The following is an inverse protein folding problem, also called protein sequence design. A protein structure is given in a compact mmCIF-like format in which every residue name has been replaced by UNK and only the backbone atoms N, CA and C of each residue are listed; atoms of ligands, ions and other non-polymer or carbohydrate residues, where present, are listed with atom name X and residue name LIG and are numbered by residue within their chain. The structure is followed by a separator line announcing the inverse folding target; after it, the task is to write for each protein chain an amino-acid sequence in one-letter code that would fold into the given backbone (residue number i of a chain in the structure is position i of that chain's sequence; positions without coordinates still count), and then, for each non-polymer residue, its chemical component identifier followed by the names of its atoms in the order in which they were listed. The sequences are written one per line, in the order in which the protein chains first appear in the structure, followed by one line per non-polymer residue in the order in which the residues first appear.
data_IF_670423203162
#
_entry.id   IF_670423203162
#
_cell.length_a   1.000
_cell.length_b   1.000
_cell.length_c   1.000
_cell.angle_alpha   90.00
_cell.angle_beta   90.00
_cell.angle_gamma   90.00
#
_symmetry.space_group_name_H-M   'P 1'
#
loop_
_entity.id
_entity.type
_entity.pdbx_description
1 polymer ?
#
# COMPACT_ATOMS: atom_id res chain seq x y z
N UNK A 1 -23.65 28.97 -4.47
CA UNK A 1 -23.53 27.26 -4.36
C UNK A 1 -23.12 26.87 -2.83
N UNK A 2 -23.48 27.70 -1.69
CA UNK A 2 -22.81 27.96 -0.10
C UNK A 2 -23.95 27.10 0.30
N UNK A 3 -25.30 26.92 -0.29
CA UNK A 3 -26.36 26.18 0.49
C UNK A 3 -26.22 24.54 -0.06
N UNK A 4 -25.41 23.97 -0.39
CA UNK A 4 -24.91 22.58 -0.89
C UNK A 4 -23.73 22.45 0.16
N UNK A 5 -23.94 21.31 0.76
CA UNK A 5 -23.03 20.62 2.01
C UNK A 5 -22.82 19.51 1.54
N UNK A 6 -21.71 19.05 1.86
CA UNK A 6 -20.97 17.05 1.59
C UNK A 6 -20.47 16.68 2.56
N UNK A 7 -20.79 15.66 3.06
CA UNK A 7 -20.70 14.35 4.27
C UNK A 7 -20.36 13.16 3.45
N UNK A 8 -18.98 12.80 3.53
CA UNK A 8 -18.69 11.53 3.62
C UNK A 8 -17.45 10.95 4.44
N UNK A 9 -17.44 10.91 5.50
CA UNK A 9 -17.45 10.36 6.87
C UNK A 9 -16.38 11.27 7.77
N UNK A 10 -16.39 12.42 7.52
CA UNK A 10 -15.47 13.36 8.52
C UNK A 10 -16.05 15.01 8.87
N UNK A 11 -17.57 14.30 8.66
CA UNK A 11 -18.80 15.62 8.81
C UNK A 11 -18.90 16.52 8.10
N UNK A 12 -20.36 17.14 7.90
CA UNK A 12 -20.60 17.73 6.81
C UNK A 12 -20.23 19.37 6.35
N UNK A 13 -19.22 19.32 5.07
CA UNK A 13 -18.62 20.12 4.89
C UNK A 13 -19.32 21.36 3.49
N UNK A 14 -19.49 22.67 3.79
CA UNK A 14 -19.83 23.37 2.71
C UNK A 14 -18.65 23.40 1.21
N UNK A 15 -20.29 23.37 -0.13
CA UNK A 15 -19.31 22.98 -1.30
C UNK A 15 -18.62 24.42 -1.66
N UNK A 16 -19.05 25.71 -1.50
CA UNK A 16 -18.35 26.80 -1.69
C UNK A 16 -16.96 27.09 -0.90
N UNK A 17 -17.13 26.39 -0.32
CA UNK A 17 -15.67 26.60 0.84
C UNK A 17 -14.93 25.53 0.34
N UNK A 18 -14.98 24.55 -0.36
CA UNK A 18 -13.89 23.27 -0.26
C UNK A 18 -13.15 23.20 -1.34
N UNK A 19 -12.05 22.89 -0.64
CA UNK A 19 -11.00 22.33 -2.01
C UNK A 19 -10.98 21.83 -2.94
N UNK A 20 -10.59 21.89 -4.80
CA UNK A 20 -11.25 21.23 -5.47
C UNK A 20 -10.60 19.57 -5.48
N UNK A 21 -9.50 19.67 -4.34
CA UNK A 21 -8.75 18.29 -4.16
C UNK A 21 -8.74 18.08 -2.59
N UNK A 22 -9.30 17.01 -2.25
CA UNK A 22 -9.52 16.59 -0.66
C UNK A 22 -9.01 14.98 -0.82
N UNK A 23 -8.01 14.96 0.35
CA UNK A 23 -7.22 13.73 0.69
C UNK A 23 -8.21 12.97 1.69
N UNK A 24 -8.47 12.17 1.02
CA UNK A 24 -9.54 11.45 2.31
C UNK A 24 -8.56 9.92 3.05
N UNK A 25 -8.10 10.35 4.00
CA UNK A 25 -7.26 9.20 5.03
C UNK A 25 -7.73 7.57 5.29
N UNK A 26 -9.44 7.18 5.23
CA UNK A 26 -9.83 6.68 5.26
C UNK A 26 -10.58 5.90 4.55
N UNK A 27 -11.70 4.82 4.54
CA UNK A 27 -12.81 4.58 3.45
C UNK A 27 -13.10 5.58 3.51
N UNK A 28 -13.90 6.16 2.14
CA UNK A 28 -14.90 7.34 1.82
C UNK A 28 -16.19 6.21 2.19
N UNK A 29 -16.64 6.53 3.13
CA UNK A 29 -18.38 6.41 3.50
C UNK A 29 -19.34 6.46 2.45
N UNK A 30 -20.46 7.11 2.66
CA UNK A 30 -21.47 7.43 1.45
C UNK A 30 -21.17 8.77 1.47
N UNK A 31 -21.33 9.22 0.69
CA UNK A 31 -21.17 10.34 0.07
C UNK A 31 -22.51 11.47 0.51
N UNK A 32 -23.55 12.21 1.46
CA UNK A 32 -24.88 12.56 1.17
C UNK A 32 -24.38 14.21 0.65
N UNK A 33 -25.31 14.78 -0.28
CA UNK A 33 -25.47 15.98 -0.43
C UNK A 33 -26.71 16.33 0.41
N UNK A 34 -26.24 17.21 1.08
CA UNK A 34 -26.99 18.03 2.18
C UNK A 34 -27.55 19.51 1.70
N UNK A 35 -28.50 19.98 1.89
CA UNK A 35 -28.95 21.28 1.27
C UNK A 35 -29.69 21.92 2.49
N UNK A 36 -29.25 23.14 2.92
CA UNK A 36 -29.51 24.21 3.45
C UNK A 36 -30.15 25.22 2.65
N UNK A 37 -31.72 24.82 2.88
CA UNK A 37 -32.92 25.85 2.07
C UNK A 37 -32.78 27.61 2.70
N UNK A 38 -32.46 27.88 3.67
CA UNK A 38 -32.23 29.29 4.62
C UNK A 38 -31.18 29.88 4.36
N UNK A 39 -30.31 29.67 3.09
CA UNK A 39 -29.15 30.29 2.73
C UNK A 39 -29.73 30.75 1.50
N UNK A 40 -30.42 30.24 0.38
CA UNK A 40 -30.89 30.32 -0.80
C UNK A 40 -31.48 31.64 -0.68
N UNK A 41 -32.28 32.30 0.20
CA UNK A 41 -32.62 33.60 0.52
C UNK A 41 -32.48 34.05 1.63
N UNK A 42 -31.91 34.67 1.73
CA UNK A 42 -32.01 36.13 2.65
C UNK A 42 -31.41 37.59 2.87
N UNK A 43 -32.42 38.06 3.27
CA UNK A 43 -32.73 39.73 3.65
C UNK A 43 -32.24 40.44 2.15
N UNK A 44 -31.67 40.98 1.51
CA UNK A 44 -31.86 41.49 0.25
C UNK A 44 -31.48 40.22 -1.30
N UNK A 45 -30.76 39.50 -0.39
CA UNK A 45 -30.57 38.38 -1.58
C UNK A 45 -31.35 37.41 -1.74
N UNK A 46 -32.08 37.51 -3.32
CA UNK A 46 -33.07 36.26 -3.55
C UNK A 46 -33.06 36.04 -4.83
N UNK A 47 -32.48 34.44 -4.42
CA UNK A 47 -31.66 33.76 -5.47
C UNK A 47 -32.96 32.99 -5.95
N UNK A 48 -34.06 32.53 -5.19
CA UNK A 48 -35.33 32.02 -5.44
C UNK A 48 -35.05 30.31 -5.88
N UNK A 49 -35.57 29.71 -6.66
CA UNK A 49 -35.59 28.19 -6.74
C UNK A 49 -34.37 27.84 -7.84
N UNK A 50 -33.73 26.64 -7.04
CA UNK A 50 -32.58 26.45 -7.67
C UNK A 50 -32.24 25.18 -8.59
N UNK A 51 -32.22 24.97 -9.31
CA UNK A 51 -32.44 24.26 -10.08
C UNK A 51 -30.54 23.73 -10.47
N UNK A 52 -29.86 22.11 -10.14
CA UNK A 52 -29.15 21.65 -10.16
C UNK A 52 -28.52 20.01 -10.20
N UNK A 53 -27.76 20.02 -11.26
CA UNK A 53 -27.28 18.67 -11.83
C UNK A 53 -25.96 18.40 -11.75
N UNK A 54 -25.73 17.03 -10.95
CA UNK A 54 -24.31 16.69 -10.29
C UNK A 54 -23.65 15.57 -11.18
N UNK A 55 -23.20 15.67 -11.63
CA UNK A 55 -21.91 14.58 -12.21
C UNK A 55 -21.11 14.06 -11.26
N UNK A 56 -21.36 12.63 -11.36
CA UNK A 56 -20.32 11.55 -10.37
C UNK A 56 -19.45 10.90 -11.20
N UNK A 57 -18.30 10.77 -11.09
CA UNK A 57 -17.27 9.58 -11.42
C UNK A 57 -16.50 9.20 -10.59
N UNK A 58 -16.42 7.65 -10.59
CA UNK A 58 -15.63 7.01 -10.09
C UNK A 58 -14.38 6.88 -10.84
N UNK A 59 -12.84 6.70 -10.69
CA UNK A 59 -12.31 6.79 -11.19
C UNK A 59 -11.05 5.81 -10.29
N UNK A 60 -10.69 4.56 -10.96
CA UNK A 60 -9.73 3.80 -10.09
C UNK A 60 -8.26 4.64 -10.00
N UNK A 61 -7.29 3.38 -9.63
CA UNK A 61 -5.76 4.02 -9.32
C UNK A 61 -4.97 4.44 -10.45
N UNK A 62 -5.34 4.26 -11.63
CA UNK A 62 -5.04 4.23 -12.38
C UNK A 62 -5.49 5.52 -13.88
N UNK A 63 -6.46 6.12 -13.16
CA UNK A 63 -7.21 7.12 -13.89
C UNK A 63 -8.48 6.43 -14.81
N UNK A 64 -8.61 5.08 -14.92
CA UNK A 64 -9.55 4.44 -15.42
C UNK A 64 -10.66 4.62 -15.01
N UNK A 65 -12.18 4.63 -16.07
CA UNK A 65 -13.25 5.04 -15.58
C UNK A 65 -13.93 4.00 -15.24
N UNK A 66 -14.35 3.84 -13.67
CA UNK A 66 -15.07 2.51 -12.81
C UNK A 66 -16.53 2.78 -13.13
N UNK A 67 -16.88 3.91 -13.04
CA UNK A 67 -18.37 4.58 -13.20
C UNK A 67 -18.83 5.67 -13.13
N UNK A 68 -19.90 5.63 -13.93
CA UNK A 68 -20.16 7.34 -14.02
C UNK A 68 -21.77 7.43 -14.08
N UNK A 69 -22.19 8.63 -12.80
CA UNK A 69 -23.91 9.13 -12.74
C UNK A 69 -23.75 10.29 -13.11
N UNK A 70 -25.03 10.59 -13.37
CA UNK A 70 -25.48 12.19 -13.58
C UNK A 70 -26.89 11.75 -12.66
N UNK A 71 -27.24 13.30 -11.65
CA UNK A 71 -28.58 13.03 -10.89
C UNK A 71 -28.63 14.55 -11.48
N UNK A 72 -29.96 14.55 -12.38
CA UNK A 72 -30.34 15.43 -13.04
C UNK A 72 -31.44 16.33 -11.90
N UNK A 73 -31.19 17.53 -12.28
CA UNK A 73 -33.26 18.41 -12.12
C UNK A 73 -33.01 18.65 -10.53
N UNK A 74 -31.88 18.35 -9.82
CA UNK A 74 -31.80 18.77 -8.41
C UNK A 74 -32.49 20.20 -8.13
N UNK A 75 -33.71 19.86 -7.64
CA UNK A 75 -34.75 21.34 -7.30
C UNK A 75 -34.45 21.44 -5.93
N UNK A 76 -33.84 22.81 -5.45
CA UNK A 76 -33.88 23.20 -3.93
C UNK A 76 -34.90 24.75 -4.01
N UNK A 77 -35.60 24.13 -2.67
CA UNK A 77 -36.54 25.60 -3.07
C UNK A 77 -36.06 26.46 -1.88
N UNK A 78 -35.83 27.99 -1.73
CA UNK A 78 -35.51 29.05 -0.80
C UNK A 78 -36.29 28.37 0.79
N UNK A 79 -35.98 28.44 2.17
CA UNK A 79 -36.31 27.95 2.60
C UNK A 79 -37.75 29.70 3.40
N UNK A 80 -37.88 28.62 4.96
CA UNK A 80 -38.78 30.03 5.57
C UNK A 80 -38.31 30.76 6.14
N UNK A 81 -36.93 31.12 6.14
CA UNK A 81 -36.22 32.71 6.11
C UNK A 81 -36.32 33.54 4.62
N UNK A 82 -36.92 33.19 3.75
CA UNK A 82 -37.15 33.42 2.65
C UNK A 82 -37.89 34.50 2.60
N UNK A 83 -37.74 35.92 2.63
CA UNK A 83 -39.09 36.98 2.12
C UNK A 83 -40.33 36.47 1.31
N UNK A 84 -40.07 35.84 0.75
CA UNK A 84 -40.68 35.02 -0.06
C UNK A 84 -41.32 33.32 0.04
N UNK A 85 -40.84 32.96 0.95
CA UNK A 85 -41.36 31.61 1.66
C UNK A 85 -42.69 30.87 1.19
N UNK A 86 -43.95 31.95 1.38
CA UNK A 86 -45.09 31.80 0.74
C UNK A 86 -45.29 31.35 -0.61
N UNK A 87 -44.39 31.80 -1.54
CA UNK A 87 -44.11 31.59 -3.01
C UNK A 87 -43.76 30.03 -3.33
N UNK A 88 -43.43 29.42 -2.45
CA UNK A 88 -42.83 27.78 -2.56
C UNK A 88 -43.12 27.31 -1.65
N UNK A 89 -44.25 27.46 -1.31
CA UNK A 89 -45.34 26.35 -0.34
C UNK A 89 -46.16 25.17 -1.07
N UNK A 90 -45.56 24.99 -2.03
CA UNK A 90 -46.00 23.84 -3.17
C UNK A 90 -44.20 23.09 -3.18
N UNK A 91 -44.18 22.27 -2.02
CA UNK A 91 -42.80 21.83 -1.92
C UNK A 91 -42.30 20.81 -3.04
N UNK A 92 -42.43 21.01 -4.29
CA UNK A 92 -41.08 20.27 -5.06
C UNK A 92 -40.15 20.27 -4.67
N UNK A 93 -39.61 20.98 -3.99
CA UNK A 93 -37.97 21.30 -3.50
C UNK A 93 -37.84 20.19 -2.68
N UNK A 94 -36.51 19.73 -2.80
CA UNK A 94 -35.90 18.35 -2.36
C UNK A 94 -35.53 18.94 -1.14
N UNK A 95 -35.55 18.52 0.17
CA UNK A 95 -35.30 18.34 1.72
C UNK A 95 -34.82 17.71 2.29
N UNK A 96 -34.51 16.54 1.71
CA UNK A 96 -33.80 15.17 2.59
C UNK A 96 -32.75 15.16 1.92
N UNK A 97 -31.30 14.64 2.60
CA UNK A 97 -30.46 14.71 1.63
C UNK A 97 -30.24 13.37 0.52
N UNK A 98 -29.49 13.44 -0.60
CA UNK A 98 -29.32 12.30 -1.09
C UNK A 98 -28.18 11.79 -1.14
N UNK A 99 -28.25 10.27 -1.09
CA UNK A 99 -27.19 9.74 -0.83
C UNK A 99 -26.99 9.05 -2.03
N UNK A 100 -25.62 9.40 -1.99
CA UNK A 100 -24.46 8.65 -3.43
C UNK A 100 -24.45 7.26 -3.45
N UNK A 101 -24.13 6.72 -2.56
CA UNK A 101 -24.11 5.21 -2.70
C UNK A 101 -25.33 4.40 -2.98
N UNK A 102 -26.63 5.13 -2.53
CA UNK A 102 -27.97 4.72 -3.23
C UNK A 102 -28.05 4.43 -4.85
N UNK A 103 -27.56 5.64 -5.71
CA UNK A 103 -27.71 5.85 -7.01
C UNK A 103 -26.05 4.96 -7.81
N UNK A 104 -25.36 4.31 -6.79
CA UNK A 104 -24.24 3.88 -7.92
C UNK A 104 -24.75 2.37 -7.71
N UNK A 105 -23.80 1.84 -8.40
CA UNK A 105 -24.03 0.44 -8.74
C UNK A 105 -22.42 0.06 -7.69
N UNK A 106 -21.13 0.52 -7.74
CA UNK A 106 -20.17 0.36 -6.93
C UNK A 106 -20.07 1.29 -5.98
N UNK A 107 -20.55 0.85 -4.83
CA UNK A 107 -20.40 1.64 -3.41
C UNK A 107 -18.61 2.62 -3.11
N UNK A 108 -18.98 3.53 -2.40
CA UNK A 108 -17.50 4.30 -2.28
C UNK A 108 -16.90 3.80 -1.70
N UNK A 109 -17.51 2.62 0.25
CA UNK A 109 -16.66 2.77 0.61
C UNK A 109 -16.10 0.98 0.21
N UNK A 110 -16.06 0.34 -1.04
CA UNK A 110 -15.46 -0.59 -1.71
C UNK A 110 -14.30 -0.23 -2.85
N UNK A 111 -14.12 1.25 -2.90
CA UNK A 111 -12.64 1.97 -3.92
C UNK A 111 -11.72 1.80 -2.99
N UNK A 112 -10.53 1.15 -4.41
CA UNK A 112 -9.37 0.87 -4.03
C UNK A 112 -8.70 1.74 -3.15
N UNK A 113 -7.26 1.76 -2.84
CA UNK A 113 -6.48 3.04 -2.59
C UNK A 113 -5.93 3.47 -3.85
N UNK A 114 -6.12 5.15 -3.68
CA UNK A 114 -5.52 6.08 -5.13
C UNK A 114 -7.09 6.33 -5.72
N UNK A 115 -8.06 5.70 -5.56
CA UNK A 115 -8.98 5.90 -6.28
C UNK A 115 -9.58 7.17 -6.08
N UNK A 116 -10.85 7.83 -7.18
CA UNK A 116 -11.02 9.21 -7.02
C UNK A 116 -12.30 8.97 -7.00
N UNK A 117 -12.98 9.94 -6.27
CA UNK A 117 -14.46 10.66 -6.68
C UNK A 117 -14.48 11.70 -6.90
N UNK A 118 -14.68 12.27 -8.60
CA UNK A 118 -14.52 13.18 -9.22
C UNK A 118 -16.34 13.66 -9.24
N UNK A 119 -16.85 14.67 -8.30
CA UNK A 119 -18.12 15.49 -8.56
C UNK A 119 -18.47 16.86 -9.32
N UNK A 120 -18.95 17.28 -9.76
CA UNK A 120 -19.03 18.35 -10.32
C UNK A 120 -20.46 18.82 -10.57
N UNK A 121 -20.79 19.84 -9.52
CA UNK A 121 -22.32 20.22 -9.28
C UNK A 121 -22.42 21.68 -10.59
N UNK A 122 -23.17 21.53 -11.07
CA UNK A 122 -23.76 22.26 -12.49
C UNK A 122 -25.14 22.90 -12.05
N UNK A 123 -25.12 23.99 -11.85
CA UNK A 123 -26.80 25.19 -12.15
C UNK A 123 -27.52 25.04 -13.42
N UNK A 124 -28.15 24.53 -13.34
CA UNK A 124 -28.87 24.25 -14.80
C UNK A 124 -29.18 26.08 -15.98
N UNK A 125 -28.51 26.08 -16.84
CA UNK A 125 -28.75 27.53 -17.52
C UNK A 125 -29.49 27.75 -18.38
N UNK A 126 -30.36 26.53 -18.71
CA UNK A 126 -31.55 26.87 -19.33
C UNK A 126 -32.54 27.18 -17.88
N UNK A 127 -33.20 27.26 -17.33
CA UNK A 127 -33.47 27.93 -15.75
C UNK A 127 -33.00 29.34 -15.49
N UNK A 128 -31.72 29.80 -16.22
CA UNK A 128 -31.37 31.41 -15.58
C UNK A 128 -30.73 31.75 -16.75
N UNK A 129 -31.27 33.02 -16.58
CA UNK A 129 -31.15 34.08 -17.98
C UNK A 129 -29.45 34.26 -17.94
N UNK A 130 -28.21 33.50 -17.30
CA UNK A 130 -27.11 34.01 -17.11
C UNK A 130 -26.18 32.27 -17.01
N UNK A 131 -25.16 32.48 -17.40
CA UNK A 131 -23.99 31.63 -16.76
C UNK A 131 -24.14 31.08 -15.82
N UNK A 132 -24.95 29.57 -15.55
CA UNK A 132 -24.52 29.31 -14.35
C UNK A 132 -23.43 29.22 -13.83
N UNK A 133 -23.67 28.62 -12.35
CA UNK A 133 -21.81 28.26 -11.62
C UNK A 133 -22.03 26.71 -11.20
N UNK A 134 -20.35 26.49 -11.66
CA UNK A 134 -20.07 25.10 -12.17
C UNK A 134 -19.12 24.77 -10.97
N UNK A 135 -18.84 23.98 -10.16
CA UNK A 135 -18.06 23.57 -8.76
C UNK A 135 -17.43 22.15 -8.81
N UNK A 136 -16.28 21.39 -9.75
CA UNK A 136 -15.72 20.37 -9.21
C UNK A 136 -15.24 20.31 -8.17
N UNK A 137 -15.06 18.90 -7.44
CA UNK A 137 -14.23 18.33 -6.64
C UNK A 137 -13.80 16.87 -6.62
N UNK A 138 -12.68 16.95 -6.36
CA UNK A 138 -12.10 15.54 -6.10
C UNK A 138 -11.75 15.05 -5.03
N UNK A 139 -12.30 13.91 -4.44
CA UNK A 139 -12.45 12.57 -2.87
C UNK A 139 -11.05 12.09 -3.77
N UNK A 140 -9.96 12.37 -3.40
CA UNK A 140 -9.25 10.49 -3.54
C UNK A 140 -8.62 9.92 -2.20
N UNK A 141 -8.63 8.62 -2.58
CA UNK A 141 -8.81 7.80 -1.22
C UNK A 141 -7.27 7.45 -1.20
N UNK A 142 -6.70 7.93 -0.06
CA UNK A 142 -5.36 7.45 0.50
C UNK A 142 -5.32 6.82 2.07
N UNK A 143 -5.04 6.18 1.94
CA UNK A 143 -4.91 5.39 3.24
C UNK A 143 -3.63 5.42 3.87
N UNK A 144 -3.44 5.86 5.09
CA UNK A 144 -1.83 5.97 5.96
C UNK A 144 -1.19 4.62 5.75
N UNK A 145 -1.61 3.56 5.39
CA UNK A 145 -0.73 2.60 5.18
C UNK A 145 -1.82 1.35 4.55
N UNK A 146 -1.03 0.48 3.75
CA UNK A 146 -1.99 -0.47 2.67
C UNK A 146 -1.26 -1.78 2.96
N UNK A 147 -2.18 -2.69 3.37
CA UNK A 147 -1.68 -4.01 3.88
C UNK A 147 -1.92 -4.53 2.25
N UNK A 148 -0.96 -5.49 1.83
CA UNK A 148 -1.19 -6.69 0.69
C UNK A 148 -0.37 -7.54 1.09
N UNK A 149 -0.72 -8.89 0.30
CA UNK A 149 0.25 -10.20 0.42
C UNK A 149 0.77 -10.53 -1.13
N UNK A 150 2.00 -10.60 -0.36
CA UNK A 150 3.45 -10.88 -2.22
C UNK A 150 3.86 -12.03 -1.88
N UNK A 151 3.93 -12.83 -3.07
CA UNK A 151 4.51 -13.77 -3.16
C UNK A 151 6.18 -13.61 -4.42
N UNK A 152 7.28 -14.03 -3.23
CA UNK A 152 8.50 -13.58 -3.79
C UNK A 152 9.51 -14.52 -4.00
N UNK A 153 10.18 -14.48 -5.30
CA UNK A 153 11.64 -15.58 -5.49
C UNK A 153 12.77 -14.91 -5.14
N UNK A 154 13.06 -14.56 -3.71
CA UNK A 154 14.55 -14.21 -3.06
C UNK A 154 15.49 -15.08 -3.81
N UNK A 155 16.20 -14.89 -5.01
CA UNK A 155 17.21 -15.16 -5.80
C UNK A 155 18.68 -15.05 -5.06
N UNK A 156 19.31 -15.76 -5.14
CA UNK A 156 20.94 -15.86 -4.19
C UNK A 156 20.28 -14.84 -2.60
N UNK A 157 20.12 -15.64 -2.04
CA UNK A 157 19.69 -15.55 -0.33
C UNK A 157 20.92 -15.72 0.17
N UNK A 158 21.40 -14.58 0.89
CA UNK A 158 22.60 -14.76 1.71
C UNK A 158 22.04 -14.43 3.42
N UNK A 159 22.32 -15.39 3.99
CA UNK A 159 21.90 -16.14 5.09
C UNK A 159 23.14 -16.07 6.19
N UNK A 160 23.12 -15.25 7.26
CA UNK A 160 23.87 -15.19 8.17
C UNK A 160 22.97 -16.09 9.64
N UNK A 161 23.66 -17.50 10.33
CA UNK A 161 22.58 -17.95 11.23
C UNK A 161 23.48 -17.30 12.22
N UNK A 162 22.43 -16.97 13.66
CA UNK A 162 22.97 -16.86 14.81
C UNK A 162 22.86 -17.62 15.31
N UNK A 163 23.83 -18.68 16.25
CA UNK A 163 24.15 -19.12 17.22
C UNK A 163 24.42 -20.60 16.73
N UNK A 164 24.64 -20.85 15.65
CA UNK A 164 25.81 -22.39 15.31
C UNK A 164 26.90 -21.88 15.63
N UNK A 165 27.27 -23.13 16.76
CA UNK A 165 29.23 -23.39 16.82
C UNK A 165 29.18 -23.66 15.80
N UNK A 166 30.17 -23.35 15.22
CA UNK A 166 30.89 -23.71 14.18
C UNK A 166 31.18 -25.56 14.17
N UNK A 167 30.68 -26.15 12.95
CA UNK A 167 31.46 -27.71 12.99
C UNK A 167 33.05 -27.32 13.20
N UNK A 168 33.71 -28.68 13.20
CA UNK A 168 35.16 -28.54 13.34
C UNK A 168 35.51 -28.20 11.60
N UNK A 169 35.02 -28.64 11.29
CA UNK A 169 35.43 -28.30 9.34
C UNK A 169 35.24 -27.36 9.37
N UNK A 170 34.00 -26.52 9.35
CA UNK A 170 33.94 -24.78 9.42
C UNK A 170 34.79 -24.15 10.10
N UNK A 171 35.70 -24.64 11.30
CA UNK A 171 36.42 -24.03 12.29
C UNK A 171 37.70 -24.06 10.90
N UNK A 172 38.20 -25.20 10.75
CA UNK A 172 39.28 -25.28 9.66
C UNK A 172 39.29 -24.42 8.90
N UNK A 173 38.21 -24.17 8.01
CA UNK A 173 37.73 -23.50 6.80
C UNK A 173 38.01 -22.30 6.86
N UNK A 174 37.53 -21.63 8.21
CA UNK A 174 37.31 -20.55 8.14
C UNK A 174 39.04 -19.72 8.75
N UNK A 175 39.91 -20.98 9.07
CA UNK A 175 41.45 -20.64 9.25
C UNK A 175 42.44 -21.43 8.57
N UNK A 176 41.79 -21.60 7.44
CA UNK A 176 42.65 -22.11 6.41
C UNK A 176 43.20 -23.65 6.56
N UNK A 177 42.90 -24.16 7.51
CA UNK A 177 43.32 -25.44 8.17
C UNK A 177 43.12 -26.42 7.24
N UNK A 178 43.79 -27.96 6.75
CA UNK A 178 43.25 -28.92 6.36
C UNK A 178 43.07 -30.13 7.28
N UNK A 179 41.53 -30.03 7.26
CA UNK A 179 41.06 -31.11 8.37
C UNK A 179 41.71 -32.47 8.02
N UNK A 180 41.33 -32.91 6.86
CA UNK A 180 42.30 -34.22 6.52
C UNK A 180 43.52 -34.41 6.98
N UNK A 181 44.14 -33.45 6.68
CA UNK A 181 45.93 -33.11 7.31
C UNK A 181 45.69 -33.38 8.78
N UNK A 182 44.83 -33.27 9.15
CA UNK A 182 45.24 -33.07 11.14
C UNK A 182 44.61 -34.11 11.45
N UNK A 183 43.60 -34.86 10.71
CA UNK A 183 42.67 -36.37 11.49
C UNK A 183 44.22 -37.61 10.68
N UNK A 184 44.71 -37.35 9.99
CA UNK A 184 46.22 -37.53 9.09
C UNK A 184 47.11 -37.72 9.96
N UNK A 185 47.41 -36.24 11.16
CA UNK A 185 48.75 -36.50 11.70
C UNK A 185 48.25 -36.80 13.20
N UNK A 186 46.82 -36.28 13.87
CA UNK A 186 46.54 -37.34 14.32
C UNK A 186 46.66 -38.83 14.71
N UNK A 187 46.03 -39.59 13.83
CA UNK A 187 46.70 -41.13 13.56
C UNK A 187 48.24 -41.32 13.94
N UNK A 188 48.64 -40.66 12.86
CA UNK A 188 50.25 -40.64 13.17
C UNK A 188 50.83 -40.49 14.46
N UNK A 189 50.24 -39.49 15.21
CA UNK A 189 50.75 -38.86 16.18
C UNK A 189 50.06 -40.68 17.75
N UNK A 190 49.16 -40.67 17.32
CA UNK A 190 48.43 -41.69 18.47
C UNK A 190 49.33 -43.31 17.91
N UNK A 191 50.11 -43.29 16.58
CA UNK A 191 51.02 -44.55 16.41
C UNK A 191 52.51 -44.23 17.07
N UNK A 192 52.79 -43.32 17.52
CA UNK A 192 53.76 -42.42 18.21
C UNK A 192 55.08 -41.87 17.21
N UNK A 193 54.35 -41.44 16.00
CA UNK A 193 55.34 -40.78 14.97
C UNK A 193 55.85 -38.94 15.38
N UNK A 194 56.69 -38.42 15.28
CA UNK A 194 56.89 -37.16 15.19
C UNK A 194 56.10 -36.50 14.08
N UNK A 195 55.48 -35.99 14.38
CA UNK A 195 54.48 -34.98 13.45
C UNK A 195 54.90 -33.26 13.99
N UNK A 196 55.44 -32.73 13.10
CA UNK A 196 55.68 -31.06 12.76
C UNK A 196 54.43 -30.67 13.06
N UNK A 197 54.22 -29.81 14.32
CA UNK A 197 52.99 -28.84 14.34
C UNK A 197 52.46 -27.87 13.16
N UNK A 198 51.53 -27.68 12.65
CA UNK A 198 51.67 -26.81 11.65
C UNK A 198 51.35 -25.39 12.15
N UNK A 199 51.91 -24.33 11.53
CA UNK A 199 51.58 -23.14 11.48
C UNK A 199 50.35 -22.43 11.70
N UNK A 200 50.04 -22.27 13.41
CA UNK A 200 48.60 -21.86 12.76
C UNK A 200 48.09 -20.25 12.31
N UNK A 201 47.50 -20.14 11.58
CA UNK A 201 47.04 -18.64 10.76
C UNK A 201 46.72 -17.98 12.33
N UNK A 202 47.14 -16.79 12.77
CA UNK A 202 46.25 -16.01 13.99
C UNK A 202 44.97 -14.94 13.87
N UNK A 203 44.79 -15.20 12.79
CA UNK A 203 43.01 -14.43 12.42
C UNK A 203 42.02 -14.85 11.86
N UNK A 204 40.74 -15.42 12.11
CA UNK A 204 40.06 -15.77 11.42
C UNK A 204 39.67 -15.11 10.38
N UNK A 205 39.05 -15.73 8.73
CA UNK A 205 38.24 -14.83 7.67
C UNK A 205 37.23 -14.44 8.71
N UNK A 206 37.01 -13.10 8.18
CA UNK A 206 35.98 -12.42 8.96
C UNK A 206 34.40 -13.13 8.84
N UNK A 207 33.25 -13.34 9.40
CA UNK A 207 32.38 -13.77 9.26
C UNK A 207 31.47 -14.38 8.00
N UNK A 208 31.73 -15.48 7.09
CA UNK A 208 31.13 -15.00 5.73
C UNK A 208 29.85 -15.44 6.41
N UNK A 209 29.04 -14.56 5.56
CA UNK A 209 27.62 -15.34 4.99
C UNK A 209 27.89 -16.49 4.52
N UNK A 210 27.39 -17.62 5.11
CA UNK A 210 27.02 -18.78 4.62
C UNK A 210 26.40 -18.65 3.45
N UNK A 211 26.97 -18.98 2.73
CA UNK A 211 26.38 -19.10 0.71
C UNK A 211 25.26 -19.74 0.22
N UNK A 212 24.08 -19.57 0.59
CA UNK A 212 23.24 -20.78 0.26
C UNK A 212 22.70 -20.29 -1.17
N UNK A 213 23.93 -19.80 -2.25
CA UNK A 213 23.56 -19.46 -3.79
C UNK A 213 23.11 -20.75 -4.25
N UNK A 214 22.85 -21.97 -3.60
CA UNK A 214 22.49 -23.00 -4.92
C UNK A 214 21.14 -23.33 -5.45
N UNK A 215 20.17 -22.39 -4.59
CA UNK A 215 18.87 -22.89 -5.05
C UNK A 215 17.92 -21.81 -4.68
N UNK A 216 17.05 -21.95 -5.50
CA UNK A 216 15.86 -20.60 -5.28
C UNK A 216 14.68 -20.64 -4.60
N UNK A 217 14.86 -20.04 -3.46
CA UNK A 217 13.94 -20.08 -2.44
C UNK A 217 12.84 -19.39 -2.88
N UNK A 218 11.47 -19.56 -1.53
CA UNK A 218 10.12 -19.18 -2.05
C UNK A 218 9.51 -18.16 -0.78
N UNK A 219 9.14 -16.95 -0.99
CA UNK A 219 8.74 -16.09 0.22
C UNK A 219 7.03 -15.76 0.01
N UNK A 220 6.76 -16.22 1.06
CA UNK A 220 5.04 -15.25 1.50
C UNK A 220 5.13 -14.67 1.93
N UNK A 221 4.80 -13.10 2.05
CA UNK A 221 5.07 -12.15 2.77
C UNK A 221 3.67 -11.19 3.09
N UNK A 222 3.26 -10.89 4.26
CA UNK A 222 2.20 -10.17 4.36
C UNK A 222 2.86 -8.95 4.47
N UNK A 223 2.85 -7.85 4.08
CA UNK A 223 3.22 -6.47 3.91
C UNK A 223 2.88 -5.20 3.82
N UNK A 224 3.02 -4.25 4.71
CA UNK A 224 2.56 -2.42 4.88
C UNK A 224 3.44 -2.11 3.44
N UNK A 225 2.56 -1.41 3.08
CA UNK A 225 3.19 -0.10 2.07
C UNK A 225 2.43 0.88 2.31
N UNK A 226 3.49 1.82 2.42
CA UNK A 226 2.70 3.58 2.81
C UNK A 226 3.16 4.44 2.05
N UNK A 227 1.71 5.44 1.68
CA UNK A 227 1.93 6.16 0.74
C UNK A 227 2.38 7.74 0.83
N UNK A 228 3.30 8.22 -0.13
CA UNK A 228 3.61 9.57 -0.09
C UNK A 228 2.96 10.68 0.18
N UNK A 229 3.20 11.55 1.07
CA UNK A 229 2.54 12.00 2.09
C UNK A 229 2.73 13.63 0.57
N UNK A 230 3.38 13.88 0.00
CA UNK A 230 3.71 14.64 -0.86
C UNK A 230 3.06 14.60 -2.46
N UNK A 231 2.92 13.50 -2.40
CA UNK A 231 2.46 12.87 -3.84
C UNK A 231 1.78 11.83 -3.93
N UNK A 232 0.22 12.43 -4.29
CA UNK A 232 -0.72 11.45 -4.81
C UNK A 232 -0.57 10.27 -5.25
N UNK A 233 -1.15 9.11 -5.45
CA UNK A 233 -1.02 7.95 -5.98
C UNK A 233 0.11 6.97 -5.99
N UNK A 234 0.88 7.62 -5.23
CA UNK A 234 2.93 7.33 -5.53
C UNK A 234 2.91 6.80 -3.64
N UNK A 235 3.43 5.33 -3.92
CA UNK A 235 4.04 4.82 -2.76
C UNK A 235 5.60 5.19 -2.55
N UNK A 236 5.86 5.27 -1.04
CA UNK A 236 7.12 5.45 -0.82
C UNK A 236 8.02 3.92 -1.30
N UNK A 237 9.22 3.91 -1.14
CA UNK A 237 10.15 3.04 -1.93
C UNK A 237 10.20 1.55 -1.05
N UNK A 238 9.80 1.73 0.24
CA UNK A 238 10.24 1.08 1.34
C UNK A 238 9.07 0.62 1.92
N UNK A 239 8.92 -1.12 1.97
CA UNK A 239 7.76 -2.37 2.78
C UNK A 239 8.16 -2.68 3.48
N UNK A 240 7.30 -3.28 4.99
CA UNK A 240 7.69 -3.94 5.95
C UNK A 240 6.84 -4.98 5.83
N UNK A 241 7.01 -6.37 6.29
CA UNK A 241 6.16 -7.41 6.57
C UNK A 241 6.61 -8.51 7.22
N UNK A 242 5.88 -9.48 7.67
CA UNK A 242 6.29 -10.79 7.53
C UNK A 242 5.82 -11.70 7.12
N UNK A 243 6.30 -12.81 7.28
CA UNK A 243 5.61 -14.12 6.77
C UNK A 243 6.93 -15.35 6.62
N UNK A 244 6.53 -16.09 5.78
CA UNK A 244 7.06 -17.45 5.45
C UNK A 244 8.39 -17.54 4.95
N UNK A 245 9.27 -18.18 4.71
CA UNK A 245 10.49 -18.25 3.67
C UNK A 245 10.56 -20.06 3.90
N UNK A 246 10.54 -20.40 2.69
CA UNK A 246 11.19 -21.71 2.47
C UNK A 246 11.85 -21.31 1.60
N UNK A 247 13.36 -21.71 2.20
CA UNK A 247 14.70 -21.70 1.89
C UNK A 247 15.33 -23.19 0.95
N UNK A 248 15.87 -23.00 -0.29
CA UNK A 248 16.24 -23.88 -1.30
C UNK A 248 15.20 -24.93 -1.55
N UNK A 249 14.12 -24.44 -1.59
CA UNK A 249 13.14 -24.97 -2.29
C UNK A 249 13.05 -25.46 -3.93
N UNK A 250 13.84 -25.16 -4.52
CA UNK A 250 14.07 -25.14 -5.67
C UNK A 250 15.83 -25.72 -6.26
N UNK A 251 15.98 -26.49 -5.13
CA UNK A 251 17.46 -27.39 -5.80
C UNK A 251 17.05 -28.72 -5.53
N UNK A 252 17.54 -29.38 -6.78
CA UNK A 252 17.61 -30.88 -7.24
C UNK A 252 18.46 -31.58 -6.67
N UNK A 253 19.40 -30.88 -6.15
CA UNK A 253 20.73 -31.57 -5.68
C UNK A 253 20.19 -32.60 -4.45
N UNK A 254 20.96 -34.35 -4.26
CA UNK A 254 20.05 -35.08 -3.28
C UNK A 254 20.79 -34.50 -1.88
N UNK A 255 21.82 -33.67 -1.65
CA UNK A 255 22.44 -33.38 -0.50
C UNK A 255 21.71 -31.80 -0.17
N UNK A 256 20.69 -31.19 -1.11
CA UNK A 256 19.79 -29.76 -0.81
C UNK A 256 19.32 -29.21 0.84
N UNK A 257 20.08 -28.78 1.68
CA UNK A 257 19.01 -28.59 2.85
C UNK A 257 18.23 -27.79 2.48
N UNK A 258 16.96 -28.03 2.63
CA UNK A 258 15.82 -27.01 2.41
C UNK A 258 14.96 -27.12 3.48
N UNK A 259 14.63 -26.05 3.79
CA UNK A 259 13.91 -25.29 5.40
C UNK A 259 12.72 -24.32 5.35
N UNK A 260 11.85 -24.71 6.01
CA UNK A 260 11.21 -23.18 6.42
C UNK A 260 11.34 -22.41 7.68
N UNK A 261 11.23 -21.58 7.51
CA UNK A 261 11.40 -20.24 8.43
C UNK A 261 10.36 -18.91 8.28
N UNK A 262 9.95 -18.76 9.85
CA UNK A 262 9.04 -17.43 9.90
C UNK A 262 10.18 -16.19 9.91
N UNK A 263 9.66 -15.09 9.46
CA UNK A 263 10.51 -13.89 8.88
C UNK A 263 9.92 -12.83 8.66
N UNK A 264 10.79 -11.64 9.65
CA UNK A 264 10.06 -9.88 9.34
C UNK A 264 11.57 -9.31 8.52
N UNK A 265 10.94 -8.67 7.40
CA UNK A 265 11.69 -8.12 6.43
C UNK A 265 11.13 -6.45 6.39
N UNK A 266 12.78 -6.21 5.66
CA UNK A 266 12.19 -4.67 5.40
C UNK A 266 12.92 -4.85 4.11
N UNK A 267 11.91 -4.06 2.78
CA UNK A 267 12.21 -4.26 1.58
C UNK A 267 11.74 -2.64 0.81
N UNK A 268 13.17 -2.59 0.28
CA UNK A 268 13.35 -1.29 -0.84
C UNK A 268 13.24 -1.85 -2.12
N UNK A 269 12.08 -0.92 -2.94
CA UNK A 269 11.61 -1.40 -4.37
C UNK A 269 12.06 0.07 -5.13
N UNK A 270 13.05 0.00 -6.05
CA UNK A 270 13.51 0.92 -6.74
C UNK A 270 12.54 1.73 -7.49
N UNK A 271 12.32 2.90 -7.17
CA UNK A 271 11.38 3.74 -7.95
C UNK A 271 11.78 4.32 -9.19
N UNK A 272 11.52 3.07 -10.37
CA UNK A 272 11.67 3.63 -11.72
C UNK A 272 10.32 3.44 -12.60
N UNK A 273 9.38 4.58 -12.38
CA UNK A 273 8.12 4.08 -13.48
C UNK A 273 8.06 3.76 -14.88
N UNK A 274 7.69 2.66 -14.93
CA UNK A 274 7.59 2.17 -16.32
C UNK A 274 8.67 1.15 -16.63
N UNK A 275 8.94 0.16 -15.81
CA UNK A 275 9.86 -0.54 -15.79
C UNK A 275 9.16 -2.46 -15.67
N UNK A 276 9.19 -3.29 -16.85
CA UNK A 276 8.25 -4.50 -16.52
C UNK A 276 9.71 -5.26 -15.83
N UNK A 277 10.43 -4.60 -15.35
CA UNK A 277 11.62 -6.00 -13.92
C UNK A 277 12.02 -4.76 -12.94
N UNK A 278 11.51 -5.54 -11.87
CA UNK A 278 12.19 -4.60 -10.77
C UNK A 278 12.70 -5.90 -9.74
N UNK A 279 13.84 -5.22 -9.06
CA UNK A 279 14.62 -5.91 -8.62
C UNK A 279 14.89 -5.33 -6.95
N UNK A 280 13.73 -5.41 -5.82
CA UNK A 280 13.79 -4.92 -4.56
C UNK A 280 14.91 -5.83 -3.90
N UNK A 281 15.11 -4.91 -3.03
CA UNK A 281 16.69 -5.16 -1.62
C UNK A 281 15.80 -5.53 -0.44
N UNK A 282 15.51 -7.20 -0.04
CA UNK A 282 15.17 -7.23 1.27
C UNK A 282 16.00 -7.94 2.22
N UNK A 283 15.99 -6.81 3.28
CA UNK A 283 16.94 -7.02 4.77
C UNK A 283 15.87 -7.83 5.49
N UNK A 284 16.16 -8.71 6.40
CA UNK A 284 15.26 -9.66 7.70
C UNK A 284 15.87 -10.60 8.57
N UNK A 285 15.18 -10.42 9.56
CA UNK A 285 16.08 -11.62 10.26
C UNK A 285 14.74 -12.48 10.64
N UNK A 286 14.66 -13.57 10.86
CA UNK A 286 13.96 -15.11 10.68
C UNK A 286 14.54 -15.88 11.71
N UNK A 287 13.70 -17.02 11.44
CA UNK A 287 13.95 -18.46 12.56
C UNK A 287 13.56 -19.36 11.87
N UNK A 288 14.49 -20.31 11.45
CA UNK A 288 14.55 -21.63 11.24
C UNK A 288 14.12 -22.62 12.16
N UNK A 289 12.71 -23.36 11.09
CA UNK A 289 12.13 -24.39 12.00
C UNK A 289 12.71 -25.76 12.22
N UNK A 290 13.59 -26.22 11.16
CA UNK A 290 14.00 -27.46 11.49
C UNK A 290 15.23 -27.60 11.99
N UNK A 291 16.36 -26.32 12.29
CA UNK A 291 18.11 -26.04 12.79
C UNK A 291 17.36 -25.59 13.91
N UNK A 292 16.36 -24.56 14.22
CA UNK A 292 15.78 -24.46 15.34
C UNK A 292 16.72 -22.89 15.66
N UNK A 293 17.17 -22.28 14.77
CA UNK A 293 18.02 -21.10 14.97
C UNK A 293 17.58 -20.11 13.97
N UNK A 294 17.85 -18.67 14.51
CA UNK A 294 17.92 -17.44 14.38
C UNK A 294 19.11 -17.06 12.85
N UNK A 295 18.12 -16.13 12.28
CA UNK A 295 19.61 -15.63 11.24
C UNK A 295 18.83 -14.45 10.70
N UNK A 296 20.08 -13.75 10.02
CA UNK A 296 19.62 -12.54 9.39
C UNK A 296 20.26 -13.09 7.74
N UNK A 297 19.36 -12.19 7.17
CA UNK A 297 19.27 -12.43 5.40
C UNK A 297 19.28 -10.98 4.66
N UNK A 298 20.10 -11.06 3.61
CA UNK A 298 20.04 -9.80 2.52
C UNK A 298 19.54 -11.37 1.58
N UNK A 299 18.52 -10.24 0.82
CA UNK A 299 18.17 -11.06 -0.76
C UNK A 299 17.96 -9.91 -2.12
N UNK A 300 18.64 -9.97 -2.82
CA UNK A 300 17.92 -9.63 -4.22
C UNK A 300 17.05 -10.42 -4.65
N UNK A 301 15.62 -9.19 -4.81
CA UNK A 301 14.46 -10.13 -4.80
C UNK A 301 14.45 -10.05 -6.78
N UNK A 302 13.21 -10.49 -7.31
CA UNK A 302 12.86 -10.36 -8.58
C UNK A 302 11.25 -10.28 -8.95
N UNK A 303 10.93 -8.96 -8.99
CA UNK A 303 9.83 -8.89 -8.99
C UNK A 303 9.27 -8.46 -10.72
N UNK A 304 8.07 -9.41 -11.45
CA UNK A 304 8.05 -9.10 -12.82
C UNK A 304 6.73 -7.94 -12.69
N UNK A 305 6.18 -7.12 -13.36
CA UNK A 305 5.08 -6.21 -13.38
C UNK A 305 4.36 -6.93 -14.57
N UNK A 306 2.91 -8.16 -14.49
CA UNK A 306 2.53 -8.24 -15.47
C UNK A 306 1.14 -7.23 -15.53
#
# INVERSE_FOLDING_TARGET
MDYVSLNFGTGSRVLANMTPTIIQRSTIKDITLNFDNNKIDAGDKLYGKQYLDVDIRLLGKRGELIEMKTIRNVLVCPGDNSPRSIYYKDKAGITSPISVNSMLGNKTYNLEDFSKVQMTFKNQDDKYGESGYEKQIEIVLQRPVIFDIDVSFPAGLMIQNLGKTKSEQELFDAYDLNYNQYELDLERYKKGEIVVSPTVPTKPKKAAFTDNLGGISLALIAQFSFPDAEKVGKLKPYRIGAGFLAINTFNFSDGAKRDLAAVVLASLYPIKPGRVFNLPIHIGFGYKFQDAIPFLMLSPGIGVRF
#
